data_IF_372044828428
#
_entry.id   IF_372044828428
#
_cell.length_a   1.000
_cell.length_b   1.000
_cell.length_c   1.000
_cell.angle_alpha   90.00
_cell.angle_beta   90.00
_cell.angle_gamma   90.00
#
_symmetry.space_group_name_H-M   'P 1'
#
loop_
_entity.id
_entity.type
_entity.pdbx_description
1 polymer ?
#
# COMPACT_ATOMS: atom_id res chain seq x y z
N UNK A 1 31.80 1.55 -0.29
CA UNK A 1 30.02 1.38 -0.79
C UNK A 1 29.89 1.14 -2.01
N UNK A 2 29.14 0.17 -2.75
CA UNK A 2 29.14 0.12 -3.84
C UNK A 2 27.45 1.14 -4.58
N UNK A 3 27.99 1.82 -5.50
CA UNK A 3 27.19 2.76 -5.90
C UNK A 3 26.43 2.23 -7.07
N UNK A 4 25.29 2.40 -7.02
CA UNK A 4 24.32 2.07 -8.02
C UNK A 4 23.50 2.73 -8.11
N UNK A 5 23.10 2.64 -10.04
CA UNK A 5 22.95 4.00 -10.94
C UNK A 5 20.76 3.70 -10.88
N UNK A 6 20.04 4.32 -9.93
CA UNK A 6 18.67 4.61 -10.47
C UNK A 6 18.14 5.51 -11.37
N UNK A 7 17.52 5.09 -12.59
CA UNK A 7 16.74 5.73 -13.22
C UNK A 7 15.20 5.98 -13.49
N UNK A 8 14.68 6.75 -13.02
CA UNK A 8 13.02 6.95 -12.97
C UNK A 8 12.93 7.87 -13.99
N UNK A 9 11.63 6.84 -15.36
CA UNK A 9 10.90 7.63 -16.29
C UNK A 9 9.84 9.02 -15.44
N UNK A 10 9.79 9.71 -16.12
CA UNK A 10 8.87 10.93 -15.09
C UNK A 10 8.35 11.78 -16.26
N UNK A 11 6.87 12.07 -15.82
CA UNK A 11 6.55 13.14 -17.43
C UNK A 11 6.72 14.21 -16.77
N UNK A 12 6.75 15.07 -17.73
CA UNK A 12 7.36 16.45 -17.71
C UNK A 12 7.20 17.40 -17.41
N UNK A 13 5.32 17.35 -17.26
CA UNK A 13 4.75 18.30 -15.90
C UNK A 13 4.80 18.28 -14.51
N UNK A 14 5.19 16.39 -14.15
CA UNK A 14 5.54 16.50 -12.65
C UNK A 14 6.63 16.71 -12.33
N UNK A 15 7.60 16.66 -13.30
CA UNK A 15 9.03 16.90 -13.09
C UNK A 15 8.83 18.35 -12.65
N UNK A 16 8.60 19.32 -13.58
CA UNK A 16 8.80 20.91 -13.16
C UNK A 16 7.88 21.02 -11.59
N UNK A 17 6.90 20.65 -11.29
CA UNK A 17 5.97 20.45 -10.23
C UNK A 17 6.74 20.28 -9.24
N UNK A 18 7.79 19.49 -9.01
CA UNK A 18 8.34 18.15 -7.88
C UNK A 18 9.37 19.17 -7.55
N UNK A 19 10.12 19.34 -8.68
CA UNK A 19 11.67 20.14 -8.85
C UNK A 19 11.72 21.24 -8.22
N UNK A 20 11.05 22.24 -8.44
CA UNK A 20 10.42 23.59 -8.24
C UNK A 20 10.19 23.79 -6.40
N UNK A 21 9.62 22.56 -5.76
CA UNK A 21 9.19 22.25 -4.30
C UNK A 21 9.96 21.82 -3.87
N UNK A 22 11.07 21.09 -4.30
CA UNK A 22 12.03 20.20 -3.77
C UNK A 22 13.48 21.30 -3.84
N UNK A 23 13.56 21.99 -4.51
CA UNK A 23 15.01 23.51 -4.46
C UNK A 23 14.42 24.09 -3.93
N UNK A 24 12.92 25.01 -3.67
CA UNK A 24 12.54 25.40 -2.59
C UNK A 24 13.11 25.11 -1.21
N UNK A 25 13.02 23.51 -0.93
CA UNK A 25 13.42 23.29 0.32
C UNK A 25 14.86 23.39 0.72
N UNK A 26 15.39 23.46 -0.84
CA UNK A 26 17.32 23.85 -0.83
C UNK A 26 17.87 22.58 -1.05
N UNK A 27 17.30 21.68 -1.54
CA UNK A 27 17.47 20.36 -1.74
C UNK A 27 17.56 20.01 -3.04
N UNK A 28 18.44 19.21 -3.44
CA UNK A 28 18.82 18.74 -5.11
C UNK A 28 17.45 17.07 -5.02
N UNK A 29 17.17 17.31 -6.40
CA UNK A 29 16.47 15.71 -6.72
C UNK A 29 17.31 14.82 -6.35
N UNK A 30 18.08 14.47 -6.35
CA UNK A 30 18.31 13.34 -5.75
C UNK A 30 19.05 13.18 -4.52
N UNK A 31 18.96 14.35 -3.74
CA UNK A 31 18.84 14.06 -2.18
C UNK A 31 17.34 13.47 -2.19
N UNK A 32 16.74 14.40 -2.45
CA UNK A 32 15.12 14.16 -2.00
C UNK A 32 14.72 13.06 -2.01
N UNK A 33 14.86 12.19 -3.23
CA UNK A 33 15.13 10.64 -3.77
C UNK A 33 15.73 10.04 -2.60
N UNK A 34 17.04 9.80 -2.31
CA UNK A 34 17.95 9.18 -1.38
C UNK A 34 16.81 9.43 -0.24
N UNK A 35 16.71 10.51 0.59
CA UNK A 35 16.28 10.77 1.99
C UNK A 35 14.60 9.80 2.17
N UNK A 36 13.92 10.14 1.00
CA UNK A 36 12.89 9.14 0.81
C UNK A 36 12.75 7.43 1.12
N UNK A 37 13.89 7.07 0.32
CA UNK A 37 14.04 5.51 0.16
C UNK A 37 14.97 4.91 1.75
N UNK A 38 15.27 6.19 1.87
CA UNK A 38 15.96 5.62 3.27
C UNK A 38 14.78 5.88 4.43
N UNK A 39 14.04 6.87 4.69
CA UNK A 39 12.53 6.88 5.08
C UNK A 39 11.71 5.39 5.26
N UNK A 40 12.03 5.02 3.81
CA UNK A 40 11.04 3.40 3.73
C UNK A 40 12.02 2.25 4.11
N UNK A 41 13.11 2.29 4.49
CA UNK A 41 14.28 1.27 4.84
C UNK A 41 14.02 1.32 6.53
N UNK A 42 14.19 2.63 6.83
CA UNK A 42 14.08 2.97 8.81
C UNK A 42 12.61 2.40 8.97
N UNK A 43 12.03 3.05 8.39
CA UNK A 43 10.23 2.58 8.85
C UNK A 43 9.73 1.62 8.45
N UNK A 44 10.18 0.59 7.44
CA UNK A 44 9.52 -0.79 6.75
C UNK A 44 8.31 0.05 5.87
N UNK A 45 7.67 1.27 6.04
CA UNK A 45 6.69 1.09 5.48
C UNK A 45 6.61 2.82 4.21
N UNK A 46 5.82 2.43 3.19
CA UNK A 46 5.65 3.84 2.08
C UNK A 46 5.27 4.76 3.44
N UNK A 47 6.05 6.10 2.83
CA UNK A 47 5.63 7.29 3.79
C UNK A 47 4.72 8.31 2.76
N UNK A 48 3.90 7.56 1.59
CA UNK A 48 2.82 8.36 0.98
C UNK A 48 1.66 8.37 1.43
N UNK A 49 0.64 9.73 2.12
CA UNK A 49 -0.42 9.42 2.64
C UNK A 49 -1.45 8.99 1.43
N UNK A 50 -1.82 7.61 1.83
CA UNK A 50 -3.09 7.38 0.70
C UNK A 50 -4.32 7.84 1.23
N UNK A 51 -4.81 8.94 1.69
CA UNK A 51 -5.97 9.22 2.09
C UNK A 51 -6.93 9.70 1.10
N UNK A 52 -6.66 10.33 -0.49
CA UNK A 52 -7.17 10.50 -1.36
C UNK A 52 -7.95 8.88 -1.58
N UNK A 53 -7.55 7.91 -1.46
CA UNK A 53 -7.76 6.44 -1.74
C UNK A 53 -8.80 5.62 -0.43
N UNK A 54 -8.50 6.73 0.75
CA UNK A 54 -9.18 6.07 2.13
C UNK A 54 -10.16 4.68 2.31
N UNK A 55 -11.16 5.52 1.20
CA UNK A 55 -12.45 4.83 1.00
C UNK A 55 -12.40 4.05 -0.63
N UNK A 56 -11.77 3.75 -0.99
CA UNK A 56 -11.67 2.79 -2.04
C UNK A 56 -10.58 1.73 -1.95
N UNK A 57 -10.93 0.67 -1.65
CA UNK A 57 -10.20 -0.79 -1.02
C UNK A 57 -9.29 -1.25 -2.60
N UNK A 58 -8.35 -1.41 -2.57
CA UNK A 58 -7.69 -2.24 -3.78
C UNK A 58 -8.47 -3.18 -4.59
N UNK A 59 -7.96 -3.68 -5.62
CA UNK A 59 -9.05 -4.59 -6.90
C UNK A 59 -9.37 -5.52 -5.73
N UNK A 60 -8.08 -6.63 -5.29
CA UNK A 60 -8.43 -7.90 -4.60
C UNK A 60 -9.69 -7.87 -3.22
N UNK A 61 -9.18 -6.36 -2.28
CA UNK A 61 -10.04 -6.42 -1.26
C UNK A 61 -11.62 -6.07 -1.68
N UNK A 62 -11.77 -4.87 -3.01
CA UNK A 62 -13.24 -4.77 -3.27
C UNK A 62 -13.82 -5.78 -4.09
N UNK A 63 -13.07 -7.08 -4.73
CA UNK A 63 -13.56 -8.36 -5.49
C UNK A 63 -14.42 -9.49 -4.21
N UNK A 64 -13.50 -9.32 -2.98
CA UNK A 64 -13.30 -10.07 -2.11
C UNK A 64 -14.78 -9.49 -0.96
N UNK A 65 -15.05 -8.20 -0.50
CA UNK A 65 -16.33 -7.79 -0.38
C UNK A 65 -17.42 -7.93 -1.36
N UNK A 66 -17.21 -8.01 -2.61
CA UNK A 66 -18.63 -8.24 -3.75
C UNK A 66 -18.84 -9.98 -3.52
N UNK A 67 -17.85 -10.39 -3.23
CA UNK A 67 -18.41 -12.00 -3.78
C UNK A 67 -18.83 -12.53 -1.86
N UNK A 68 -18.69 -11.89 -0.68
CA UNK A 68 -19.19 -11.64 0.59
C UNK A 68 -20.39 -11.50 0.79
N UNK A 69 -20.62 -10.41 -0.24
CA UNK A 69 -22.29 -9.91 -0.41
C UNK A 69 -22.94 -10.77 -1.13
N UNK A 70 -22.57 -11.52 -2.48
CA UNK A 70 -23.17 -12.11 -3.27
C UNK A 70 -23.51 -13.55 -2.53
N UNK A 71 -22.16 -14.26 -1.66
CA UNK A 71 -22.74 -15.40 -1.14
C UNK A 71 -23.83 -14.99 0.03
N UNK A 72 -23.82 -13.84 1.13
CA UNK A 72 -24.71 -13.47 1.60
C UNK A 72 -25.96 -13.52 0.97
N UNK A 73 -26.45 -12.72 -0.26
CA UNK A 73 -27.20 -12.72 -0.80
C UNK A 73 -27.87 -13.72 -1.42
N UNK A 74 -27.37 -14.90 -1.77
CA UNK A 74 -27.45 -15.90 -2.52
C UNK A 74 -27.79 -17.73 -1.13
N UNK A 75 -27.91 -16.65 -0.55
CA UNK A 75 -28.28 -18.08 0.88
C UNK A 75 -26.73 -18.95 1.33
N UNK A 76 -25.52 -18.88 0.79
CA UNK A 76 -24.53 -19.74 0.94
C UNK A 76 -24.58 -19.54 2.28
N UNK A 77 -23.84 -20.47 2.82
CA UNK A 77 -23.50 -20.94 4.58
C UNK A 77 -22.09 -20.24 4.50
N UNK A 78 -21.99 -18.89 4.85
CA UNK A 78 -20.48 -18.53 4.98
C UNK A 78 -20.09 -18.64 6.41
N UNK A 79 -18.51 -19.39 6.38
CA UNK A 79 -18.19 -19.91 7.69
C UNK A 79 -18.20 -18.97 8.99
N UNK A 80 -19.04 -18.76 9.66
CA UNK A 80 -19.45 -18.14 10.79
C UNK A 80 -19.15 -18.63 12.21
N UNK A 81 -18.30 -18.20 12.85
CA UNK A 81 -17.73 -19.14 14.50
C UNK A 81 -18.91 -18.17 15.68
N UNK A 82 -18.18 -18.92 16.80
CA UNK A 82 -19.46 -18.83 17.49
C UNK A 82 -18.21 -17.81 18.91
N UNK A 83 -17.10 -18.50 18.83
CA UNK A 83 -16.36 -17.97 19.86
C UNK A 83 -14.89 -17.73 19.53
N UNK A 84 -13.83 -16.74 19.81
CA UNK A 84 -12.53 -16.59 19.30
C UNK A 84 -11.84 -17.26 18.66
N UNK A 85 -12.06 -18.27 19.65
CA UNK A 85 -10.79 -19.75 19.68
C UNK A 85 -11.22 -20.57 18.80
N UNK A 86 -12.32 -20.76 18.25
CA UNK A 86 -12.86 -21.55 17.03
C UNK A 86 -12.28 -20.63 15.90
N UNK A 87 -12.19 -19.38 15.99
CA UNK A 87 -11.81 -18.86 14.53
C UNK A 87 -10.66 -18.77 14.42
N UNK A 88 -9.97 -18.71 15.44
CA UNK A 88 -7.98 -19.02 15.47
C UNK A 88 -7.43 -20.62 15.13
N UNK A 89 -8.30 -21.05 15.77
CA UNK A 89 -8.24 -22.80 15.15
C UNK A 89 -7.99 -22.61 13.71
N UNK A 90 -8.93 -22.52 13.03
CA UNK A 90 -9.21 -22.25 11.44
C UNK A 90 -8.45 -21.79 10.90
N UNK A 91 -7.90 -20.86 11.04
CA UNK A 91 -7.05 -19.20 10.58
C UNK A 91 -5.85 -20.16 10.44
N UNK A 92 -5.32 -20.76 11.90
CA UNK A 92 -4.03 -21.27 12.39
C UNK A 92 -3.72 -22.67 11.08
N UNK A 93 -4.77 -23.14 11.05
CA UNK A 93 -5.09 -24.88 10.26
C UNK A 93 -4.97 -24.58 9.30
N UNK A 94 -5.54 -23.62 8.03
CA UNK A 94 -5.69 -23.07 7.06
C UNK A 94 -4.06 -22.43 6.05
N UNK A 95 -2.69 -22.02 7.01
CA UNK A 95 -1.69 -21.86 6.67
C UNK A 95 -0.88 -23.09 6.71
N UNK A 96 -1.25 -24.99 6.93
CA UNK A 96 -0.37 -25.55 6.50
C UNK A 96 -1.06 -26.11 5.47
#
# INVERSE_FOLDING_TARGET
>A
MTSINFNIRLDSRLKERAFSVIESYGLTPSQAIKLFLNQIADTKSVPLSFDHHADTPNAVTRLAMLEAIENRKNGKNLKGYTNMDQMMKDILQEQE
#
